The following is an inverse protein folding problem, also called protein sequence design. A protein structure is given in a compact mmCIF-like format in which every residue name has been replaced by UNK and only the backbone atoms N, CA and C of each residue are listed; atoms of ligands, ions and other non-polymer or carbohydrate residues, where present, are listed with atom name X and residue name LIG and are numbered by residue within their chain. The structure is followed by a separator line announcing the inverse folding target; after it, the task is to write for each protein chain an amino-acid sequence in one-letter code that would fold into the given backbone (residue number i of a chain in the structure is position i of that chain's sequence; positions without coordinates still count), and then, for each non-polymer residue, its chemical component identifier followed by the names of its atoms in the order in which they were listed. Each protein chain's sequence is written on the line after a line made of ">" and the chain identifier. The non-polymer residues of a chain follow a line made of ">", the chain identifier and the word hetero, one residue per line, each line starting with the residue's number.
data_IF_270355528498
#
_entry.id   IF_270355528498
#
_cell.length_a   1.000
_cell.length_b   1.000
_cell.length_c   1.000
_cell.angle_alpha   90.00
_cell.angle_beta   90.00
_cell.angle_gamma   90.00
#
_symmetry.space_group_name_H-M   'P 1'
#
loop_
_entity.id
_entity.type
_entity.pdbx_description
1 polymer ?
#
# COMPACT_ATOMS: atom_id res chain seq x y z
N UNK A 1 -0.32 18.40 -39.33
CA UNK A 1 -0.77 17.00 -38.65
C UNK A 1 -0.43 17.08 -37.15
N UNK A 2 -1.54 18.45 -36.24
CA UNK A 2 -1.15 18.86 -35.22
C UNK A 2 -2.03 19.36 -34.47
N UNK A 3 -3.58 18.78 -34.71
CA UNK A 3 -5.05 19.21 -34.22
C UNK A 3 -5.48 17.69 -33.29
N UNK A 4 -4.95 16.77 -33.43
CA UNK A 4 -5.52 15.53 -33.15
C UNK A 4 -4.84 14.82 -31.75
N UNK A 5 -4.26 16.21 -31.39
CA UNK A 5 -3.45 15.92 -29.51
C UNK A 5 -4.83 16.73 -28.78
N UNK A 6 -5.21 17.60 -28.98
CA UNK A 6 -6.50 18.08 -27.83
C UNK A 6 -8.03 17.65 -28.02
N UNK A 7 -8.38 16.73 -28.84
CA UNK A 7 -9.56 16.12 -28.91
C UNK A 7 -8.66 15.27 -27.58
N UNK A 8 -7.65 14.58 -27.84
CA UNK A 8 -7.08 13.11 -27.15
C UNK A 8 -6.87 13.47 -25.78
N UNK A 9 -6.65 14.33 -25.56
CA UNK A 9 -6.43 14.87 -23.97
C UNK A 9 -7.26 15.44 -23.38
N UNK A 10 -8.42 16.00 -24.43
CA UNK A 10 -9.60 15.85 -23.54
C UNK A 10 -10.44 14.80 -22.94
N UNK A 11 -10.32 13.56 -24.02
CA UNK A 11 -11.22 12.37 -23.78
C UNK A 11 -9.79 11.66 -23.24
N UNK A 12 -9.02 11.47 -23.02
CA UNK A 12 -8.12 10.78 -22.31
C UNK A 12 -7.13 11.97 -21.12
N UNK A 13 -7.84 12.46 -20.35
CA UNK A 13 -6.81 13.33 -19.16
C UNK A 13 -5.97 12.86 -18.48
N UNK A 14 -5.88 11.41 -18.35
CA UNK A 14 -5.27 10.71 -17.36
C UNK A 14 -3.61 10.00 -18.11
N UNK A 15 -3.70 10.73 -19.28
CA UNK A 15 -2.55 9.97 -19.97
C UNK A 15 -1.64 10.71 -20.72
N UNK A 16 -2.22 11.96 -21.08
CA UNK A 16 -1.95 13.11 -21.87
C UNK A 16 -1.73 14.57 -21.48
N UNK A 17 -2.47 14.54 -20.22
CA UNK A 17 -2.03 16.30 -19.62
C UNK A 17 -1.28 15.88 -17.90
N UNK A 18 -0.38 17.12 -17.77
CA UNK A 18 0.13 17.07 -16.24
C UNK A 18 -0.63 17.81 -15.13
N UNK A 19 -0.54 17.21 -14.21
CA UNK A 19 -1.31 17.12 -12.86
C UNK A 19 -1.80 19.09 -13.18
N UNK A 20 -1.09 20.09 -13.62
CA UNK A 20 -1.22 21.47 -13.80
C UNK A 20 -2.39 22.19 -14.84
N UNK A 21 -3.05 21.18 -15.62
CA UNK A 21 -4.02 21.83 -16.24
C UNK A 21 -5.31 21.12 -15.76
N UNK A 22 -5.35 20.09 -14.53
CA UNK A 22 -6.47 20.07 -14.47
C UNK A 22 -7.39 20.30 -13.26
N UNK A 23 -8.74 20.58 -13.52
CA UNK A 23 -9.88 21.41 -12.74
C UNK A 23 -9.52 20.56 -11.30
N UNK A 24 -9.42 21.55 -10.33
CA UNK A 24 -10.01 20.68 -8.69
C UNK A 24 -10.87 19.97 -8.80
N UNK A 25 -12.00 19.81 -9.43
CA UNK A 25 -13.06 18.76 -9.36
C UNK A 25 -12.14 17.65 -10.32
N UNK A 26 -11.66 17.69 -10.88
CA UNK A 26 -11.43 16.74 -12.26
C UNK A 26 -10.05 15.89 -11.21
N UNK A 27 -9.27 16.73 -10.45
CA UNK A 27 -7.84 16.11 -9.34
C UNK A 27 -8.69 15.60 -8.54
N UNK A 28 -10.23 16.04 -8.23
CA UNK A 28 -10.44 14.90 -6.89
C UNK A 28 -10.96 13.47 -7.98
N UNK A 29 -11.51 13.84 -8.57
CA UNK A 29 -12.46 12.42 -9.11
C UNK A 29 -11.15 11.47 -9.80
N UNK A 30 -10.27 12.03 -10.71
CA UNK A 30 -9.03 11.27 -10.79
C UNK A 30 -8.35 10.44 -9.50
N UNK A 31 -8.06 11.21 -8.86
CA UNK A 31 -7.27 10.48 -7.52
C UNK A 31 -8.27 9.37 -6.61
N UNK A 32 -9.47 9.80 -6.51
CA UNK A 32 -10.53 8.56 -6.37
C UNK A 32 -10.81 7.42 -7.45
N UNK A 33 -10.75 7.61 -8.55
CA UNK A 33 -10.79 6.81 -9.44
C UNK A 33 -9.26 5.76 -9.32
N UNK A 34 -8.55 6.52 -9.65
CA UNK A 34 -6.76 5.89 -9.01
C UNK A 34 -6.83 5.14 -7.73
N UNK A 35 -7.56 5.73 -6.64
CA UNK A 35 -7.34 5.10 -5.25
C UNK A 35 -8.25 3.26 -5.50
N UNK A 36 -9.59 4.09 -6.48
CA UNK A 36 -10.37 2.64 -6.21
C UNK A 36 -9.91 1.54 -7.19
N UNK A 37 -9.22 1.56 -8.16
CA UNK A 37 -8.08 1.11 -9.16
C UNK A 37 -7.24 0.00 -8.53
N UNK A 38 -6.47 0.86 -7.25
CA UNK A 38 -5.05 0.31 -6.63
C UNK A 38 -6.40 -0.94 -5.36
N UNK A 39 -7.48 -0.21 -4.50
CA UNK A 39 -7.78 -1.11 -4.05
C UNK A 39 -8.60 -2.10 -3.95
N UNK A 40 -8.66 -2.18 -5.52
CA UNK A 40 -9.15 -3.47 -6.17
C UNK A 40 -8.64 -4.73 -6.22
N UNK A 41 -7.15 -4.58 -6.30
CA UNK A 41 -6.10 -5.94 -6.35
C UNK A 41 -5.82 -5.46 -4.32
N UNK A 42 -6.43 -5.45 -3.88
CA UNK A 42 -6.05 -6.00 -2.30
C UNK A 42 -6.34 -7.04 -1.98
N UNK A 43 -7.46 -7.92 -2.50
CA UNK A 43 -8.48 -9.00 -2.29
C UNK A 43 -7.24 -10.01 -2.87
N UNK A 44 -6.61 -9.28 -4.16
CA UNK A 44 -5.58 -10.53 -4.75
C UNK A 44 -4.11 -10.66 -3.63
N UNK A 45 -3.99 -9.50 -3.26
CA UNK A 45 -2.08 -9.62 -2.50
C UNK A 45 -3.03 -10.62 -1.55
N UNK A 46 -4.40 -10.09 -0.59
CA UNK A 46 -4.96 -11.44 0.70
C UNK A 46 -4.54 -12.36 0.15
N UNK A 47 -5.32 -13.04 -1.16
CA UNK A 47 -5.14 -14.24 -1.26
C UNK A 47 -3.60 -14.64 -1.34
N UNK A 48 -2.74 -14.30 -2.09
CA UNK A 48 -1.64 -14.81 -2.35
C UNK A 48 -0.92 -14.74 -0.73
N UNK A 49 -1.29 -14.00 0.57
CA UNK A 49 -0.21 -14.12 1.55
C UNK A 49 -0.94 -15.48 2.16
N UNK A 50 -2.95 -15.18 2.20
CA UNK A 50 -2.83 -16.82 2.37
C UNK A 50 -3.08 -18.13 1.89
N UNK A 51 -2.71 -17.94 0.51
CA UNK A 51 -2.39 -19.39 -0.06
C UNK A 51 -0.94 -19.79 0.28
N UNK A 52 0.13 -18.71 0.53
CA UNK A 52 1.45 -19.36 0.96
C UNK A 52 1.64 -19.24 2.43
N UNK A 53 0.41 -19.66 3.07
CA UNK A 53 0.67 -19.87 4.67
C UNK A 53 0.89 -21.29 4.80
N UNK A 54 0.50 -22.54 4.16
CA UNK A 54 0.63 -23.84 4.07
C UNK A 54 2.30 -23.98 3.82
N UNK A 55 3.57 -22.92 2.85
CA UNK A 55 4.75 -22.96 2.80
C UNK A 55 5.63 -22.94 4.62
N UNK A 56 4.59 -22.24 5.53
CA UNK A 56 5.14 -21.78 6.65
C UNK A 56 5.02 -23.01 8.03
N UNK A 57 4.31 -24.39 7.61
CA UNK A 57 3.96 -24.42 8.54
C UNK A 57 5.17 -25.22 9.51
N UNK A 58 6.05 -25.20 9.32
CA UNK A 58 7.11 -25.87 10.36
C UNK A 58 7.88 -24.53 10.80
N UNK A 59 7.48 -23.08 10.71
CA UNK A 59 7.85 -22.21 11.04
C UNK A 59 7.29 -21.47 12.23
N UNK A 60 8.33 -21.31 13.37
CA UNK A 60 7.74 -20.76 14.90
C UNK A 60 6.10 -19.78 14.83
N UNK A 61 6.73 -19.01 13.57
CA UNK A 61 5.49 -18.12 13.35
C UNK A 61 4.46 -18.33 13.08
N UNK A 62 4.54 -19.38 12.35
CA UNK A 62 3.16 -19.79 11.47
C UNK A 62 1.83 -20.01 12.01
N UNK A 63 1.87 -20.22 13.50
CA UNK A 63 0.48 -19.70 14.51
C UNK A 63 -0.03 -18.73 14.45
N UNK A 64 1.12 -17.70 14.43
CA UNK A 64 0.69 -16.03 14.89
C UNK A 64 0.50 -15.46 13.20
N UNK A 65 1.06 -15.87 12.44
CA UNK A 65 0.91 -15.27 11.42
C UNK A 65 -0.86 -15.77 10.81
N UNK A 66 -1.03 -17.19 10.95
CA UNK A 66 -2.50 -17.51 10.82
C UNK A 66 -2.88 -16.92 11.40
N UNK A 67 -2.94 -16.21 12.74
CA UNK A 67 -4.20 -15.71 13.46
C UNK A 67 -4.46 -14.23 12.64
N UNK A 68 -2.89 -13.65 12.23
CA UNK A 68 -2.78 -12.28 11.32
C UNK A 68 -3.82 -12.45 10.31
N UNK A 69 -3.58 -13.68 9.23
CA UNK A 69 -4.38 -13.46 7.95
C UNK A 69 -5.93 -14.11 8.44
N UNK A 70 -6.02 -14.82 9.57
CA UNK A 70 -7.42 -14.94 10.04
C UNK A 70 -8.42 -13.74 10.37
N UNK A 71 -7.56 -12.84 11.58
CA UNK A 71 -8.19 -11.29 11.44
C UNK A 71 -8.83 -10.51 10.30
N UNK A 72 -7.78 -10.80 8.93
CA UNK A 72 -8.14 -10.00 7.86
C UNK A 72 -9.45 -10.79 7.27
N UNK A 73 -9.24 -12.44 6.89
CA UNK A 73 -10.59 -12.79 6.35
C UNK A 73 -12.01 -12.17 7.24
N UNK A 74 -11.52 -12.30 8.49
CA UNK A 74 -12.86 -12.23 9.38
C UNK A 74 -13.47 -10.90 9.53
N UNK A 75 -12.91 -9.74 8.30
CA UNK A 75 -13.21 -8.26 8.48
C UNK A 75 -12.54 -7.42 8.90
N UNK A 76 -11.57 -7.86 10.30
CA UNK A 76 -10.76 -7.11 11.17
C UNK A 76 -9.55 -6.85 10.56
N UNK A 77 -8.60 -6.04 11.57
CA UNK A 77 -6.72 -5.57 11.12
C UNK A 77 -6.65 -6.52 12.36
N UNK A 78 -5.36 -6.87 12.10
CA UNK A 78 -3.89 -7.11 12.83
C UNK A 78 -3.23 -5.70 13.34
N UNK A 79 -2.90 -5.63 14.52
CA UNK A 79 -2.27 -4.40 15.20
C UNK A 79 -0.84 -4.22 14.43
N UNK A 80 -0.40 -3.33 14.38
CA UNK A 80 0.87 -2.91 14.19
C UNK A 80 1.82 -3.90 14.82
N UNK A 81 2.03 -4.35 15.96
CA UNK A 81 2.49 -4.84 16.95
C UNK A 81 2.73 -6.34 16.43
N UNK A 82 1.25 -7.14 16.02
CA UNK A 82 0.89 -8.18 15.48
C UNK A 82 1.81 -7.93 13.92
N UNK A 83 1.72 -7.07 13.45
CA UNK A 83 2.75 -7.54 12.06
C UNK A 83 3.71 -7.61 12.28
N UNK A 84 4.50 -6.45 13.14
CA UNK A 84 5.99 -6.99 13.36
C UNK A 84 6.78 -8.09 14.27
N UNK A 85 5.71 -8.39 14.75
CA UNK A 85 6.51 -9.45 15.90
C UNK A 85 6.29 -10.70 14.47
N UNK A 86 5.89 -10.57 13.39
CA UNK A 86 5.87 -11.41 12.33
C UNK A 86 6.48 -11.28 11.18
N UNK A 87 7.74 -10.10 11.36
CA UNK A 87 8.12 -9.15 10.41
C UNK A 87 9.18 -10.40 9.52
N UNK A 88 10.27 -11.07 10.35
CA UNK A 88 11.23 -11.70 9.61
C UNK A 88 10.72 -13.21 8.17
N UNK A 89 9.36 -12.96 8.29
CA UNK A 89 8.76 -14.00 7.34
C UNK A 89 8.62 -13.28 5.94
N UNK A 90 8.75 -11.67 6.25
CA UNK A 90 9.04 -11.32 4.36
C UNK A 90 10.81 -10.94 4.32
N UNK A 91 11.33 -11.44 4.78
CA UNK A 91 13.07 -12.04 4.40
C UNK A 91 13.21 -13.07 3.80
N UNK A 92 12.47 -13.67 3.98
CA UNK A 92 12.49 -15.18 3.47
C UNK A 92 11.58 -15.70 2.47
N UNK A 93 11.51 -16.81 2.00
CA UNK A 93 10.44 -17.40 1.09
C UNK A 93 9.30 -18.08 2.42
N UNK A 94 7.85 -17.53 2.30
CA UNK A 94 7.78 -17.36 0.62
C UNK A 94 7.46 -15.47 0.36
N UNK A 95 7.37 -14.80 0.95
CA UNK A 95 7.14 -13.25 1.02
C UNK A 95 8.28 -12.80 0.76
N UNK A 96 9.13 -12.98 0.26
CA UNK A 96 10.66 -11.85 -0.08
C UNK A 96 9.98 -11.34 -1.19
N UNK A 97 10.09 -10.46 -1.82
CA UNK A 97 10.42 -10.14 -3.09
C UNK A 97 11.30 -11.06 -4.50
N UNK A 98 11.94 -11.79 -4.33
CA UNK A 98 12.97 -12.65 -4.56
C UNK A 98 12.26 -14.12 -5.05
N UNK A 99 11.07 -14.30 -3.61
CA UNK A 99 10.67 -15.59 -4.10
C UNK A 99 9.21 -15.63 -4.23
N UNK A 100 8.25 -14.21 -4.83
CA UNK A 100 7.07 -14.01 -4.78
C UNK A 100 6.45 -14.46 -6.45
N UNK A 101 5.45 -14.95 -6.38
CA UNK A 101 4.70 -15.70 -7.59
C UNK A 101 4.65 -14.95 -8.56
N UNK A 102 4.59 -14.96 -9.79
CA UNK A 102 4.42 -14.07 -10.89
C UNK A 102 3.09 -13.03 -10.67
N UNK A 103 2.02 -13.87 -10.07
CA UNK A 103 0.68 -13.50 -9.77
C UNK A 103 0.60 -12.41 -8.54
N UNK A 104 1.44 -12.71 -7.55
CA UNK A 104 1.73 -11.95 -6.43
C UNK A 104 2.13 -10.31 -6.48
N UNK A 105 3.18 -10.59 -8.05
CA UNK A 105 4.51 -9.48 -7.82
C UNK A 105 3.27 -8.50 -8.98
N UNK A 106 2.11 -9.10 -9.77
CA UNK A 106 1.26 -8.49 -10.53
C UNK A 106 0.29 -7.34 -9.58
N UNK A 107 -0.13 -8.25 -8.62
CA UNK A 107 -1.18 -7.68 -7.65
C UNK A 107 -0.57 -6.58 -6.73
N UNK A 108 0.30 -7.07 -6.21
CA UNK A 108 1.82 -5.53 -5.72
C UNK A 108 2.19 -4.59 -6.17
N UNK A 109 2.42 -4.70 -7.41
CA UNK A 109 2.52 -3.39 -8.46
C UNK A 109 1.08 -2.82 -8.49
N UNK A 110 0.20 -3.27 -8.51
CA UNK A 110 -1.05 -2.64 -8.99
C UNK A 110 -1.76 -1.92 -7.82
N UNK A 111 -1.54 -2.33 -6.66
CA UNK A 111 -1.96 -1.58 -5.14
C UNK A 111 -0.86 -0.67 -4.85
N UNK A 112 0.42 -0.53 -5.62
CA UNK A 112 1.13 0.67 -5.65
C UNK A 112 1.18 1.82 -6.99
N UNK A 113 0.47 1.61 -7.42
CA UNK A 113 0.01 2.37 -8.77
C UNK A 113 0.76 1.96 -10.05
N UNK A 114 1.86 1.27 -9.80
CA UNK A 114 2.70 0.90 -11.18
C UNK A 114 2.74 -0.26 -12.04
N UNK A 115 3.08 -0.01 -13.67
CA UNK A 115 2.36 -0.46 -14.42
C UNK A 115 3.26 -2.14 -14.50
N UNK A 116 3.09 -2.64 -15.81
CA UNK A 116 3.37 -4.15 -15.36
C UNK A 116 4.61 -4.25 -16.42
N UNK A 117 5.17 -3.83 -16.89
CA UNK A 117 6.12 -3.86 -18.19
C UNK A 117 7.43 -3.88 -17.10
N UNK A 118 8.64 -4.33 -17.72
CA UNK A 118 9.71 -5.10 -17.69
C UNK A 118 10.18 -4.88 -16.09
N UNK A 119 11.40 -5.45 -15.73
CA UNK A 119 11.68 -5.85 -13.97
C UNK A 119 11.23 -4.77 -13.34
N UNK A 120 9.70 -6.01 -12.96
CA UNK A 120 8.61 -5.90 -12.10
C UNK A 120 9.38 -6.03 -10.54
N UNK A 121 10.37 -7.00 -10.47
CA UNK A 121 10.28 -7.23 -8.86
C UNK A 121 11.77 -6.06 -8.44
N UNK A 122 12.71 -5.69 -8.95
CA UNK A 122 13.45 -4.33 -9.36
C UNK A 122 12.73 -2.95 -8.56
N UNK A 123 11.73 -2.45 -9.34
CA UNK A 123 10.45 -1.79 -9.12
C UNK A 123 10.14 -1.95 -8.22
N UNK A 124 9.43 -2.68 -8.15
CA UNK A 124 9.20 -3.46 -6.76
C UNK A 124 10.04 -2.58 -5.38
N UNK A 125 11.02 -3.42 -5.72
CA UNK A 125 11.76 -3.28 -4.19
C UNK A 125 12.65 -1.46 -4.28
N UNK A 126 12.58 -1.02 -5.24
CA UNK A 126 12.51 0.62 -5.35
C UNK A 126 11.58 1.37 -5.06
N UNK A 127 10.48 0.60 -5.20
CA UNK A 127 9.19 1.33 -4.47
C UNK A 127 8.79 0.91 -2.97
N UNK A 128 9.52 0.16 -2.54
CA UNK A 128 9.89 -0.29 -0.72
C UNK A 128 10.70 0.35 -0.57
N UNK A 129 11.70 0.58 -1.10
CA UNK A 129 12.76 1.50 -0.74
C UNK A 129 12.59 2.78 -0.90
N UNK A 130 11.62 3.49 -1.73
CA UNK A 130 11.72 4.84 -1.33
C UNK A 130 10.53 5.13 -0.58
N UNK A 131 8.98 4.02 -0.46
CA UNK A 131 8.62 4.51 1.06
C UNK A 131 8.72 4.37 2.47
N UNK A 132 10.36 3.46 2.87
CA UNK A 132 10.70 3.08 3.73
C UNK A 132 11.40 4.37 3.97
N UNK A 133 12.06 5.10 3.16
CA UNK A 133 12.71 6.08 3.38
C UNK A 133 11.99 7.64 3.37
N UNK A 134 10.73 7.18 2.96
CA UNK A 134 10.20 8.72 3.35
C UNK A 134 9.37 8.00 4.35
N UNK A 135 9.14 7.44 4.92
CA UNK A 135 8.30 6.70 6.33
C UNK A 135 9.95 7.10 7.25
N UNK A 136 11.46 6.93 7.22
CA UNK A 136 12.35 7.13 8.37
C UNK A 136 12.61 8.84 8.16
N UNK A 137 12.57 9.50 6.94
CA UNK A 137 12.40 10.80 7.08
C UNK A 137 11.04 11.85 8.08
N UNK A 138 10.08 11.18 7.88
CA UNK A 138 8.76 11.53 8.76
C UNK A 138 9.20 11.28 10.15
N UNK A 139 9.80 10.09 10.74
CA UNK A 139 10.25 9.46 12.24
C UNK A 139 11.36 10.79 12.80
N UNK A 140 12.30 11.20 11.33
CA UNK A 140 13.11 12.13 11.81
C UNK A 140 12.85 13.51 12.00
N UNK A 141 11.58 14.09 11.08
CA UNK A 141 11.19 15.27 11.49
C UNK A 141 9.78 15.40 12.50
N UNK A 142 9.96 14.58 13.40
CA UNK A 142 8.98 14.54 14.50
C UNK A 142 7.52 13.84 14.67
N UNK A 143 7.51 12.40 13.76
CA UNK A 143 6.40 11.55 13.34
C UNK A 143 4.91 12.16 12.60
N UNK A 144 4.18 11.38 12.86
CA UNK A 144 3.19 11.61 12.16
C UNK A 144 2.37 12.94 13.05
N UNK A 145 2.77 13.20 13.77
CA UNK A 145 2.17 14.75 14.78
C UNK A 145 2.69 15.66 14.17
N UNK A 146 3.97 15.83 13.39
CA UNK A 146 4.45 16.85 13.00
C UNK A 146 3.97 17.25 11.76
N UNK A 147 3.09 16.82 10.91
CA UNK A 147 2.77 16.67 9.42
C UNK A 147 1.21 17.44 9.68
N UNK A 148 1.07 17.95 8.80
CA UNK A 148 -0.18 19.13 8.73
C UNK A 148 -1.09 18.29 8.08
N UNK A 149 -2.29 18.83 7.76
CA UNK A 149 -3.68 18.22 7.00
C UNK A 149 -3.73 17.43 5.90
N UNK A 150 -2.97 18.28 4.65
CA UNK A 150 -2.49 17.96 3.74
C UNK A 150 -1.28 16.75 3.62
N UNK A 151 -0.50 16.97 4.37
CA UNK A 151 0.57 16.07 4.60
C UNK A 151 0.16 14.55 5.06
N UNK A 152 -0.88 14.81 5.92
CA UNK A 152 -1.41 13.48 6.29
C UNK A 152 -1.97 12.83 5.48
N UNK A 153 -3.41 13.42 4.86
CA UNK A 153 -3.66 12.85 3.29
C UNK A 153 -2.89 12.36 2.42
N UNK A 154 -1.64 12.95 2.31
CA UNK A 154 -1.03 12.39 0.94
C UNK A 154 -0.43 11.12 1.71
N UNK A 155 0.58 10.93 2.67
CA UNK A 155 1.09 10.50 3.16
C UNK A 155 0.08 9.13 3.64
N UNK A 156 -1.31 8.92 4.12
CA UNK A 156 -2.41 7.87 3.98
C UNK A 156 -2.75 7.24 2.94
N UNK A 157 -2.32 8.45 1.79
CA UNK A 157 -3.49 7.80 0.36
C UNK A 157 -1.80 7.17 -0.04
N UNK A 158 -0.56 7.70 0.43
CA UNK A 158 0.64 6.55 -0.64
C UNK A 158 0.30 5.43 -0.03
N UNK A 159 0.36 5.18 1.12
CA UNK A 159 -0.08 4.11 1.94
C UNK A 159 -0.83 2.61 1.51
N UNK A 160 -1.94 3.68 0.95
CA UNK A 160 -3.53 2.48 0.61
C UNK A 160 -4.07 2.78 1.71
N UNK A 161 -4.70 3.80 2.31
CA UNK A 161 -5.58 4.20 2.98
C UNK A 161 -6.18 5.18 2.26
N UNK A 162 -7.71 5.36 2.17
CA UNK A 162 -8.37 6.00 1.89
C UNK A 162 -8.88 7.49 3.01
N UNK A 163 -8.09 8.76 2.94
CA UNK A 163 -8.18 9.39 3.54
C UNK A 163 -9.51 10.60 3.78
N UNK A 164 -10.28 10.15 2.79
CA UNK A 164 -11.75 10.90 2.62
C UNK A 164 -12.65 11.02 3.82
N UNK A 165 -12.86 12.02 4.08
CA UNK A 165 -13.68 12.24 5.28
C UNK A 165 -12.93 11.56 6.53
N UNK A 166 -11.87 11.44 6.61
CA UNK A 166 -11.04 11.06 8.10
C UNK A 166 -10.85 12.56 8.71
N UNK A 167 -10.79 12.20 10.05
CA UNK A 167 -10.42 13.63 11.01
C UNK A 167 -8.84 13.48 11.03
N UNK A 168 -8.13 14.61 11.38
CA UNK A 168 -6.86 14.62 11.12
C UNK A 168 -6.75 13.98 12.60
N UNK A 169 -6.94 13.83 13.62
CA UNK A 169 -6.53 12.52 14.96
C UNK A 169 -6.29 11.14 14.48
N UNK A 170 -7.76 10.79 13.17
CA UNK A 170 -7.70 9.12 13.18
C UNK A 170 -6.80 9.05 11.91
N UNK A 171 -6.17 9.89 10.81
CA UNK A 171 -5.51 10.05 10.18
C UNK A 171 -3.99 9.36 10.41
N UNK A 172 -3.71 10.46 12.00
CA UNK A 172 -2.32 10.14 12.27
C UNK A 172 -2.47 9.52 13.41
N UNK A 173 -3.38 8.70 13.91
CA UNK A 173 -3.30 7.55 14.74
C UNK A 173 -2.58 6.33 13.85
N UNK A 174 -3.51 6.14 12.55
CA UNK A 174 -3.28 5.38 11.26
C UNK A 174 -1.58 5.40 11.01
N UNK A 175 -1.11 6.31 10.98
CA UNK A 175 -0.61 6.88 10.03
C UNK A 175 1.27 5.87 11.38
N UNK A 176 0.93 6.18 12.55
CA UNK A 176 1.73 6.12 13.85
C UNK A 176 2.00 4.80 13.74
N UNK A 177 0.30 3.88 13.55
CA UNK A 177 0.89 2.66 13.43
C UNK A 177 1.53 1.81 12.16
N UNK A 178 1.15 2.31 11.13
CA UNK A 178 2.39 2.06 9.93
C UNK A 178 3.62 2.20 10.22
N UNK A 179 4.03 3.81 10.84
CA UNK A 179 5.65 3.99 11.02
C UNK A 179 6.38 3.43 12.13
N UNK A 180 5.75 2.71 13.41
CA UNK A 180 5.74 2.11 14.04
C UNK A 180 6.92 0.65 13.12
N UNK A 181 5.61 -0.03 12.46
CA UNK A 181 6.23 -1.24 11.53
C UNK A 181 7.51 -0.58 10.32
N UNK A 182 7.65 0.17 9.99
CA UNK A 182 8.80 0.31 9.32
C UNK A 182 9.66 1.00 10.02
N UNK A 183 9.65 1.47 11.08
CA UNK A 183 10.70 1.61 11.96
C UNK A 183 11.65 0.03 12.49
N UNK A 184 11.21 -0.83 12.32
CA UNK A 184 11.36 -2.27 12.44
C UNK A 184 11.85 -2.86 11.64
N UNK A 185 11.94 -2.38 10.33
CA UNK A 185 12.03 -2.58 9.15
C UNK A 185 13.76 -2.54 8.62
N UNK A 186 14.22 -3.39 7.76
CA UNK A 186 15.56 -3.49 7.79
C UNK A 186 15.42 -4.06 6.03
N UNK A 187 16.79 -3.88 5.37
CA UNK A 187 17.11 -4.01 3.85
C UNK A 187 16.74 -5.56 3.43
N UNK A 188 16.36 -6.96 4.44
CA UNK A 188 16.28 -8.10 4.30
C UNK A 188 14.83 -8.23 4.08
N UNK A 189 13.77 -7.34 5.30
CA UNK A 189 12.50 -7.69 5.04
C UNK A 189 11.59 -6.50 4.34
N UNK A 190 12.25 -5.87 3.82
CA UNK A 190 12.06 -5.00 2.66
C UNK A 190 10.10 -4.78 2.28
N UNK A 191 9.97 -6.26 1.81
CA UNK A 191 9.05 -6.33 1.23
C UNK A 191 7.66 -6.52 2.11
N UNK A 192 8.01 -6.27 3.30
CA UNK A 192 6.59 -6.14 3.88
C UNK A 192 6.19 -4.88 3.83
N UNK A 193 6.92 -3.72 3.84
CA UNK A 193 6.02 -2.30 3.33
C UNK A 193 5.38 -2.20 2.57
N UNK A 194 5.60 -3.20 0.95
CA UNK A 194 4.82 -3.42 0.08
C UNK A 194 3.46 -4.10 0.51
N UNK A 195 3.22 -4.74 1.45
CA UNK A 195 1.91 -5.51 1.83
C UNK A 195 1.47 -4.94 2.99
N UNK A 196 2.26 -3.84 3.38
CA UNK A 196 1.54 -3.02 4.83
C UNK A 196 0.50 -2.54 4.47
N UNK A 197 -0.24 -2.16 3.05
CA UNK A 197 -1.58 -1.68 2.60
C UNK A 197 -2.83 -2.59 2.92
N UNK A 198 -2.40 -3.84 2.87
CA UNK A 198 -3.22 -5.28 2.91
C UNK A 198 -3.80 -5.11 4.40
N UNK A 199 -2.54 -5.25 5.04
CA UNK A 199 -2.37 -5.60 6.91
C UNK A 199 -3.03 -4.88 7.51
N UNK A 200 -2.52 -3.32 6.94
CA UNK A 200 -3.26 -2.45 7.98
C UNK A 200 -4.85 -1.57 7.06
N UNK A 201 -4.84 -1.56 6.12
CA UNK A 201 -6.22 -1.19 5.30
C UNK A 201 -7.15 -1.78 4.48
N UNK A 202 -6.41 -3.16 4.41
CA UNK A 202 -7.58 -3.80 3.52
C UNK A 202 -8.97 -3.76 4.34
N UNK A 203 -9.03 -3.81 5.25
CA UNK A 203 -11.05 -3.72 5.93
C UNK A 203 -11.15 -2.60 6.73
N UNK A 204 -10.21 -1.46 6.51
CA UNK A 204 -10.98 -0.23 7.03
C UNK A 204 -11.96 0.46 6.27
N UNK A 205 -13.34 1.14 7.19
CA UNK A 205 -14.07 1.56 6.51
C UNK A 205 -14.25 2.27 5.72
N UNK A 206 -13.25 3.36 5.39
CA UNK A 206 -12.90 4.35 4.27
C UNK A 206 -12.76 3.47 2.61
N UNK A 207 -11.81 2.80 3.33
CA UNK A 207 -11.68 1.65 1.82
C UNK A 207 -12.59 0.93 1.58
N UNK A 208 -13.39 0.74 2.39
CA UNK A 208 -14.83 -0.22 2.34
C UNK A 208 -16.01 0.40 1.16
N UNK A 209 -16.03 1.54 1.93
CA UNK A 209 -16.54 2.54 0.99
C UNK A 209 -16.48 2.57 -0.33
N UNK A 210 -15.47 2.82 -0.92
CA UNK A 210 -14.93 3.23 -1.85
C UNK A 210 -15.03 1.65 -2.84
N UNK A 211 -14.74 0.37 -2.29
CA UNK A 211 -15.11 -0.65 -3.03
C UNK A 211 -16.35 -1.21 -3.24
N UNK A 212 -17.66 -0.51 -2.39
CA UNK A 212 -19.22 -0.50 -3.27
C UNK A 212 -19.20 0.03 -4.77
#
# INVERSE_FOLDING_TARGET
>A
MNYVMFPLAYMFPYQLLTHHFWSLQQKAEFLMKAQKKRLAYNKSVFQHLQSELDILRVNRLHSKWSQVISKLASGLHPTSQEVIECQSLFGHIPYNIGSLSTGHVRSLLKIHAMHMGWRRKKRLQQKAKAIYLMDCAIIREGGAEALNYDELRYACSLRGLNPTNMKQKDMTEWLKGWLRITEVITEDNLSLVLHCPVLLAYNHVNNWSLRR
#
